data_IF_071277403300
#
_entry.id   IF_071277403300
#
_cell.length_a   1.000
_cell.length_b   1.000
_cell.length_c   1.000
_cell.angle_alpha   90.00
_cell.angle_beta   90.00
_cell.angle_gamma   90.00
#
_symmetry.space_group_name_H-M   'P 1'
#
loop_
_entity.id
_entity.type
_entity.pdbx_description
1 polymer ?
#
# COMPACT_ATOMS: atom_id res chain seq x y z
N UNK A 1 11.23 0.27 16.86
CA UNK A 1 9.98 0.81 16.27
C UNK A 1 10.28 1.33 14.81
N UNK A 2 10.30 0.49 13.86
CA UNK A 2 11.39 1.07 12.48
C UNK A 2 11.05 2.25 11.85
N UNK A 3 11.64 3.08 12.80
CA UNK A 3 11.32 4.65 12.29
C UNK A 3 11.31 5.00 10.28
N UNK A 4 10.33 5.32 9.71
CA UNK A 4 10.03 5.35 8.29
C UNK A 4 11.26 6.26 8.03
N UNK A 5 12.03 6.50 6.72
CA UNK A 5 13.07 7.29 6.17
C UNK A 5 12.38 8.64 6.42
N UNK A 6 14.00 9.67 6.72
CA UNK A 6 13.21 10.89 6.99
C UNK A 6 12.37 11.36 5.36
N UNK A 7 13.11 11.07 4.14
CA UNK A 7 12.54 11.82 3.04
C UNK A 7 11.06 11.38 2.75
N UNK A 8 11.09 10.18 3.15
CA UNK A 8 9.49 9.64 3.17
C UNK A 8 8.80 10.12 3.79
N UNK A 9 9.16 10.57 4.98
CA UNK A 9 8.35 11.85 6.07
C UNK A 9 8.13 13.26 5.75
N UNK A 10 8.95 13.52 4.91
CA UNK A 10 9.29 14.57 4.41
C UNK A 10 8.78 14.59 3.25
N UNK A 11 8.21 13.76 2.22
CA UNK A 11 7.32 13.40 1.21
C UNK A 11 5.75 13.68 1.35
N UNK A 12 5.43 12.46 2.49
CA UNK A 12 4.16 12.63 2.62
C UNK A 12 3.58 13.60 3.76
N UNK A 13 4.30 14.23 4.35
CA UNK A 13 3.90 15.89 5.15
C UNK A 13 4.07 16.97 4.03
N UNK A 14 4.05 16.79 2.72
CA UNK A 14 3.98 17.91 1.64
C UNK A 14 2.85 17.80 0.46
N UNK A 15 2.39 16.17 0.70
CA UNK A 15 1.13 15.83 -0.38
C UNK A 15 -0.02 16.56 0.62
N UNK A 16 -0.94 17.08 -0.89
CA UNK A 16 -1.89 17.12 -0.56
C UNK A 16 -2.86 16.30 0.59
N UNK A 17 -3.51 16.97 1.32
CA UNK A 17 -4.58 15.99 2.25
C UNK A 17 -5.98 16.11 1.53
N UNK A 18 -6.78 14.88 1.68
CA UNK A 18 -8.07 15.31 1.37
C UNK A 18 -9.10 15.13 2.50
N UNK A 19 -10.41 15.49 2.39
CA UNK A 19 -11.52 15.56 3.52
C UNK A 19 -11.66 13.75 3.59
N UNK A 20 -11.71 13.08 2.45
CA UNK A 20 -12.30 12.15 2.14
C UNK A 20 -11.76 10.69 3.41
N UNK A 21 -11.97 9.52 3.60
CA UNK A 21 -11.77 8.49 4.03
C UNK A 21 -11.12 7.08 3.24
N UNK A 22 -9.64 7.14 3.62
CA UNK A 22 -9.55 6.18 2.84
C UNK A 22 -9.09 4.65 3.73
N UNK A 23 -9.04 3.64 3.68
CA UNK A 23 -8.62 2.67 4.18
C UNK A 23 -7.92 1.48 3.57
N UNK A 24 -6.92 1.15 4.11
CA UNK A 24 -5.40 0.39 3.93
C UNK A 24 -5.39 -0.89 4.64
N UNK A 25 -5.05 -1.69 3.68
CA UNK A 25 -4.69 -2.74 4.33
C UNK A 25 -3.46 -3.37 3.71
N UNK A 26 -2.62 -4.54 4.56
CA UNK A 26 -2.07 -5.27 4.37
C UNK A 26 -2.29 -7.23 4.19
N UNK A 27 -2.18 -7.89 3.11
CA UNK A 27 -2.28 -9.42 3.71
C UNK A 27 -1.62 -10.11 2.70
N UNK A 28 -1.54 -11.19 3.24
CA UNK A 28 -1.16 -12.11 2.29
C UNK A 28 -1.64 -12.70 0.94
N UNK A 29 -1.25 -12.83 -0.04
CA UNK A 29 -1.70 -12.94 -1.23
C UNK A 29 -1.91 -14.33 -1.55
N UNK A 30 -1.72 -15.20 -0.72
CA UNK A 30 -2.22 -16.45 -0.69
C UNK A 30 -3.70 -17.00 -0.24
N UNK A 31 -4.22 -15.88 0.23
CA UNK A 31 -5.55 -15.84 0.41
C UNK A 31 -6.40 -14.99 -0.93
N UNK A 32 -5.72 -14.49 -2.12
CA UNK A 32 -6.84 -13.95 -3.18
C UNK A 32 -6.81 -14.42 -4.43
N UNK A 33 -5.83 -15.51 -4.36
CA UNK A 33 -5.71 -16.43 -5.37
C UNK A 33 -5.68 -17.64 -5.08
N UNK A 34 -7.04 -18.19 -5.75
CA UNK A 34 -6.73 -19.83 -5.77
C UNK A 34 -6.99 -20.26 -7.25
N UNK A 35 -5.99 -19.53 -8.39
CA UNK A 35 -6.20 -19.22 -9.71
C UNK A 35 -5.24 -18.80 -10.48
N UNK A 36 -3.86 -17.89 -10.37
CA UNK A 36 -3.08 -17.62 -11.16
C UNK A 36 -1.28 -17.99 -10.26
N UNK A 37 -0.94 -19.06 -10.48
CA UNK A 37 0.75 -19.11 -10.42
C UNK A 37 1.40 -18.74 -11.65
N UNK A 38 2.01 -17.37 -11.28
CA UNK A 38 3.30 -17.33 -12.18
C UNK A 38 4.17 -17.96 -11.15
N UNK A 39 5.06 -18.72 -12.31
CA UNK A 39 6.62 -19.23 -12.13
C UNK A 39 7.24 -17.99 -11.29
N UNK A 40 7.65 -17.98 -10.20
CA UNK A 40 8.42 -16.93 -9.58
C UNK A 40 8.15 -16.97 -7.89
N UNK A 41 8.36 -17.82 -6.41
CA UNK A 41 9.09 -18.00 -5.55
C UNK A 41 8.94 -16.42 -4.71
N UNK A 42 7.24 -16.54 -3.90
CA UNK A 42 7.66 -16.01 -2.86
C UNK A 42 6.40 -15.24 -2.30
N UNK A 43 5.92 -16.27 -1.01
CA UNK A 43 5.03 -15.48 0.02
C UNK A 43 4.77 -13.75 0.08
N UNK A 44 3.99 -13.10 -0.63
CA UNK A 44 4.19 -11.93 -0.71
C UNK A 44 2.58 -11.26 -0.26
N UNK A 45 2.81 -9.83 -0.01
CA UNK A 45 1.85 -9.13 0.91
C UNK A 45 1.39 -7.83 -0.04
N UNK A 46 0.04 -8.57 -0.70
CA UNK A 46 -0.61 -7.24 -1.01
C UNK A 46 -1.31 -6.11 -0.47
N UNK A 47 -0.72 -4.67 -0.32
CA UNK A 47 -0.75 -3.96 0.38
C UNK A 47 -2.02 -2.88 -0.54
N UNK A 48 -3.53 -2.77 0.34
CA UNK A 48 -4.40 -2.04 -1.00
C UNK A 48 -4.77 -0.87 0.20
N UNK A 49 -5.08 0.07 -0.96
CA UNK A 49 -5.92 1.44 -0.47
C UNK A 49 -7.15 1.71 -1.17
N UNK A 50 -7.97 2.19 -0.42
CA UNK A 50 -9.20 1.92 -1.12
C UNK A 50 -9.70 3.11 -0.64
N UNK A 51 -10.63 4.18 -1.63
CA UNK A 51 -11.49 4.91 -1.27
C UNK A 51 -13.12 4.25 -1.30
N UNK A 52 -13.05 4.75 0.12
CA UNK A 52 -14.23 3.85 0.53
C UNK A 52 -15.85 4.54 0.34
N UNK A 53 -15.66 6.30 -0.01
CA UNK A 53 -16.44 7.32 -0.35
C UNK A 53 -16.29 6.85 -1.74
N UNK A 54 -16.00 6.96 -2.68
CA UNK A 54 -15.95 6.71 -4.68
C UNK A 54 -16.01 5.19 -4.93
N UNK A 55 -15.95 4.40 -4.14
CA UNK A 55 -15.61 2.86 -4.35
C UNK A 55 -14.46 2.10 -4.96
N UNK A 56 -13.66 2.82 -5.04
CA UNK A 56 -12.37 2.38 -5.93
C UNK A 56 -11.01 2.18 -5.04
N UNK A 57 -10.42 1.79 -5.83
CA UNK A 57 -9.02 1.34 -5.66
C UNK A 57 -8.11 2.46 -5.72
N UNK A 58 -7.14 3.15 -4.88
CA UNK A 58 -6.39 3.86 -5.41
C UNK A 58 -5.00 3.67 -5.66
N UNK A 59 -4.44 2.59 -4.50
CA UNK A 59 -3.03 2.07 -4.54
C UNK A 59 -3.69 0.73 -4.53
N UNK A 60 -2.51 -0.25 -5.01
CA UNK A 60 -1.75 -1.61 -4.66
C UNK A 60 -0.73 -1.59 -4.94
N UNK A 61 0.53 -2.56 -4.30
CA UNK A 61 1.70 -2.91 -4.10
C UNK A 61 1.37 -4.08 -4.01
N UNK A 62 2.40 -5.02 -4.63
CA UNK A 62 3.15 -6.36 -4.01
C UNK A 62 4.20 -6.15 -3.70
N UNK A 63 4.32 -6.50 -2.26
CA UNK A 63 5.86 -6.56 -1.36
C UNK A 63 6.18 -7.89 -0.78
N UNK A 64 7.23 -7.99 -0.69
CA UNK A 64 7.75 -9.54 0.08
C UNK A 64 7.17 -8.93 2.45
N UNK A 65 7.19 -10.00 2.32
CA UNK A 65 6.72 -10.00 3.95
C UNK A 65 7.77 -9.43 4.53
N UNK A 66 8.77 -9.43 4.17
CA UNK A 66 9.86 -8.60 5.27
C UNK A 66 10.28 -7.54 4.91
N UNK A 67 9.31 -7.05 4.43
CA UNK A 67 9.06 -5.33 4.23
C UNK A 67 8.65 -4.43 5.27
N UNK A 68 9.70 -3.59 5.92
CA UNK A 68 8.87 -2.95 6.97
C UNK A 68 7.72 -1.72 6.55
N UNK A 69 7.32 -0.97 7.40
CA UNK A 69 6.23 -0.19 7.81
C UNK A 69 6.24 1.01 5.80
N UNK A 70 7.61 0.87 5.56
CA UNK A 70 7.93 2.09 4.57
C UNK A 70 6.82 1.40 3.10
N UNK A 71 6.91 0.14 3.55
CA UNK A 71 6.12 -0.28 2.07
C UNK A 71 4.83 0.33 2.02
N UNK A 72 4.33 0.13 3.16
CA UNK A 72 2.76 0.70 3.50
C UNK A 72 2.20 2.25 3.04
N UNK A 73 3.37 2.57 3.65
CA UNK A 73 3.65 4.45 3.49
C UNK A 73 3.73 4.83 2.02
N UNK A 74 4.88 3.81 1.30
CA UNK A 74 5.13 4.00 0.00
C UNK A 74 3.59 3.90 -0.77
N UNK A 75 2.76 3.07 -0.48
CA UNK A 75 1.44 2.97 -1.25
C UNK A 75 0.55 3.65 -0.65
N UNK A 76 0.53 4.26 0.32
CA UNK A 76 0.01 5.64 0.46
C UNK A 76 0.05 6.29 -0.23
N UNK A 77 1.30 7.03 -0.51
CA UNK A 77 1.81 8.20 -0.82
C UNK A 77 1.51 8.32 -2.66
N UNK A 78 1.80 6.89 -3.33
CA UNK A 78 1.24 6.54 -4.54
C UNK A 78 -0.24 6.70 -4.56
N UNK A 79 -1.10 5.96 -3.70
CA UNK A 79 -2.73 7.16 -3.68
C UNK A 79 -2.96 8.17 -3.78
N UNK A 80 -2.24 8.77 -2.64
CA UNK A 80 -2.58 10.70 -2.73
C UNK A 80 -1.94 11.05 -3.92
N UNK A 81 -1.11 10.82 -4.36
CA UNK A 81 -0.49 11.06 -5.75
C UNK A 81 -1.18 11.44 -6.66
N UNK A 82 -2.53 10.70 -7.23
CA UNK A 82 -3.39 10.29 -8.01
C UNK A 82 -4.69 11.30 -7.74
N UNK A 83 -4.20 12.33 -6.81
CA UNK A 83 -5.31 13.43 -6.31
C UNK A 83 -5.08 14.44 -7.02
#
# INVERSE_FOLDING_TARGET
>A
MSALNRNTRRRLNKLQQTSSVWEGDRRPLSVIGNNHQPDGEGHNDCILWVDGSEGIVRAMDLVSPTMGPEAIVRALMQAMEQI
#
